data_IF_248220008233
#
_entry.id   IF_248220008233
#
_cell.length_a   1.000
_cell.length_b   1.000
_cell.length_c   1.000
_cell.angle_alpha   90.00
_cell.angle_beta   90.00
_cell.angle_gamma   90.00
#
_symmetry.space_group_name_H-M   'P 1'
#
loop_
_entity.id
_entity.type
_entity.pdbx_description
1 polymer ?
#
# COMPACT_ATOMS: atom_id res chain seq x y z
N UNK A 1 -5.51 -10.57 3.31
CA UNK A 1 -6.53 -11.02 3.40
C UNK A 1 -6.84 -12.33 2.53
N UNK A 2 -8.13 -13.46 3.02
CA UNK A 2 -8.47 -14.54 2.76
C UNK A 2 -9.44 -14.52 1.69
N UNK A 3 -9.82 -13.63 1.87
CA UNK A 3 -11.39 -12.45 1.35
C UNK A 3 -12.76 -14.13 1.19
N UNK A 4 -12.41 -14.65 2.24
CA UNK A 4 -13.79 -15.94 2.51
C UNK A 4 -15.08 -15.54 2.49
N UNK A 5 -14.86 -14.55 3.54
CA UNK A 5 -16.53 -13.60 3.33
C UNK A 5 -17.16 -12.95 1.92
N UNK A 6 -16.72 -12.57 1.46
CA UNK A 6 -16.53 -12.23 -0.02
C UNK A 6 -17.18 -12.96 -0.65
N UNK A 7 -16.24 -14.67 -1.03
CA UNK A 7 -16.32 -15.73 -1.86
C UNK A 7 -17.61 -16.57 -1.05
N UNK A 8 -18.10 -16.74 0.09
CA UNK A 8 -18.94 -16.92 0.76
C UNK A 8 -20.35 -16.45 0.30
N UNK A 9 -20.33 -15.01 0.73
CA UNK A 9 -21.41 -14.23 0.22
C UNK A 9 -21.59 -14.21 -1.38
N UNK A 10 -20.85 -14.46 -1.96
CA UNK A 10 -21.32 -15.04 -3.41
C UNK A 10 -21.91 -16.50 -3.74
N UNK A 11 -21.24 -17.22 -2.98
CA UNK A 11 -21.78 -18.62 -3.60
C UNK A 11 -23.27 -18.88 -2.61
N UNK A 12 -23.63 -18.17 -1.74
CA UNK A 12 -24.91 -17.90 -1.28
C UNK A 12 -25.99 -16.71 -2.30
N UNK A 13 -25.55 -16.32 -3.25
CA UNK A 13 -26.36 -15.52 -3.92
C UNK A 13 -26.52 -14.45 -3.14
N UNK A 14 -25.67 -13.79 -2.75
CA UNK A 14 -26.21 -12.73 -1.92
C UNK A 14 -26.61 -11.69 -3.06
N UNK A 15 -28.10 -11.00 -2.54
CA UNK A 15 -28.48 -10.26 -3.65
C UNK A 15 -27.85 -8.58 -3.50
N UNK A 16 -27.09 -8.34 -2.62
CA UNK A 16 -26.34 -6.70 -2.72
C UNK A 16 -24.84 -7.85 -3.47
N UNK A 17 -24.14 -6.92 -4.11
CA UNK A 17 -22.69 -7.17 -4.62
C UNK A 17 -21.56 -6.76 -3.42
N UNK A 18 -20.86 -7.62 -2.75
CA UNK A 18 -19.86 -7.34 -1.70
C UNK A 18 -18.43 -7.48 -2.51
N UNK A 19 -17.71 -6.66 -3.00
CA UNK A 19 -16.43 -6.33 -3.04
C UNK A 19 -15.37 -6.02 -2.77
N UNK A 20 -14.67 -6.95 -2.95
CA UNK A 20 -12.88 -6.21 -1.78
C UNK A 20 -12.48 -5.61 -2.43
N UNK A 21 -11.82 -4.03 -1.71
CA UNK A 21 -11.02 -3.60 -1.88
C UNK A 21 -9.21 -4.00 -1.53
N UNK A 22 -8.43 -3.18 -2.43
CA UNK A 22 -7.07 -3.87 -2.21
C UNK A 22 -6.48 -2.33 -1.21
N UNK A 23 -5.72 -2.94 -0.49
CA UNK A 23 -4.93 -2.15 0.78
C UNK A 23 -3.67 -2.44 1.14
N UNK A 24 -2.87 -2.21 0.16
CA UNK A 24 -1.27 -2.91 0.78
C UNK A 24 -0.71 -2.18 1.66
N UNK A 25 -1.36 -1.29 2.67
CA UNK A 25 -0.54 -0.17 3.31
C UNK A 25 0.82 -1.03 3.90
N UNK A 26 0.04 -2.21 4.60
CA UNK A 26 1.16 -2.93 5.39
C UNK A 26 3.08 -3.05 4.72
N UNK A 27 2.73 -3.43 3.07
CA UNK A 27 3.52 -3.69 2.41
C UNK A 27 4.36 -2.18 2.34
N UNK A 28 3.51 -1.10 2.05
CA UNK A 28 4.61 -0.11 2.10
C UNK A 28 5.19 0.58 3.47
N UNK A 29 4.18 0.15 4.30
CA UNK A 29 5.06 0.70 5.91
C UNK A 29 6.69 -0.23 6.48
N UNK A 30 7.31 0.53 5.17
CA UNK A 30 9.07 -0.10 5.54
C UNK A 30 9.20 0.41 7.09
N UNK A 31 8.95 1.67 7.53
CA UNK A 31 9.39 2.58 8.36
C UNK A 31 8.61 1.84 9.60
N UNK A 32 7.73 1.01 9.31
CA UNK A 32 7.00 0.60 11.37
C UNK A 32 7.76 -1.05 11.66
N UNK A 33 7.44 -1.22 13.01
CA UNK A 33 8.48 -1.91 13.59
C UNK A 33 8.15 -3.43 13.23
N UNK A 34 7.01 -3.71 12.65
CA UNK A 34 5.85 -4.80 12.39
C UNK A 34 5.93 -5.35 10.80
N UNK A 35 7.42 -4.27 10.20
CA UNK A 35 7.11 -4.58 8.07
C UNK A 35 7.90 -6.07 8.19
N UNK A 36 9.15 -6.22 9.12
CA UNK A 36 9.49 -7.24 8.93
C UNK A 36 8.67 -8.70 8.95
N UNK A 37 8.15 -8.58 10.19
CA UNK A 37 6.77 -9.50 10.53
C UNK A 37 5.94 -9.75 9.17
N UNK A 38 5.37 -8.61 9.10
CA UNK A 38 4.44 -8.56 8.07
C UNK A 38 4.68 -9.33 6.58
N UNK A 39 6.45 -9.36 6.07
CA UNK A 39 7.04 -9.52 4.96
C UNK A 39 7.29 -11.21 4.95
N UNK A 40 7.18 -11.98 6.53
CA UNK A 40 7.44 -13.12 6.59
C UNK A 40 5.95 -13.64 6.43
N UNK A 41 5.05 -13.02 7.15
CA UNK A 41 3.32 -13.84 6.71
C UNK A 41 2.85 -13.41 5.50
N UNK A 42 3.57 -12.73 4.78
CA UNK A 42 2.96 -12.06 3.11
C UNK A 42 3.81 -13.81 2.81
N UNK A 43 4.94 -14.48 2.84
CA UNK A 43 6.44 -15.02 2.06
C UNK A 43 5.41 -16.65 2.49
N UNK A 44 4.98 -16.91 3.25
CA UNK A 44 3.52 -17.85 3.77
C UNK A 44 2.71 -18.24 2.87
N UNK A 45 2.16 -16.37 2.84
CA UNK A 45 0.80 -16.29 1.83
C UNK A 45 1.18 -17.33 0.21
N UNK A 46 2.31 -16.24 0.04
CA UNK A 46 2.75 -16.84 -1.84
C UNK A 46 3.39 -18.20 -1.67
N UNK A 47 3.84 -18.59 -0.58
CA UNK A 47 4.66 -20.11 -0.49
C UNK A 47 6.19 -19.83 -1.01
N UNK A 48 6.94 -18.81 -0.64
CA UNK A 48 7.92 -18.29 -0.96
C UNK A 48 9.02 -17.44 -0.16
N UNK A 49 10.25 -17.22 0.31
CA UNK A 49 10.54 -16.17 0.86
C UNK A 49 10.60 -14.81 0.20
N UNK A 50 10.50 -13.85 0.57
CA UNK A 50 10.36 -12.54 0.17
C UNK A 50 11.72 -11.33 0.55
N UNK A 51 12.67 -11.68 0.05
CA UNK A 51 14.05 -11.39 0.24
C UNK A 51 14.61 -10.33 -0.01
N UNK A 52 13.99 -9.61 -1.71
CA UNK A 52 14.03 -8.55 -2.36
C UNK A 52 12.67 -7.79 -3.02
N UNK A 53 12.79 -6.44 -3.69
CA UNK A 53 12.42 -5.71 -3.92
C UNK A 53 11.76 -6.60 -5.09
N UNK A 54 12.13 -7.64 -5.91
CA UNK A 54 11.62 -8.56 -7.19
C UNK A 54 10.69 -9.11 -6.56
N UNK A 55 10.55 -9.54 -5.76
CA UNK A 55 10.20 -11.05 -4.85
C UNK A 55 8.84 -10.32 -4.18
N UNK A 56 9.23 -9.29 -3.51
CA UNK A 56 7.73 -8.35 -2.95
C UNK A 56 7.09 -7.61 -4.13
N UNK A 57 7.78 -7.27 -5.14
CA UNK A 57 6.99 -6.92 -6.12
C UNK A 57 5.88 -8.15 -7.08
N UNK A 58 6.41 -9.34 -7.04
CA UNK A 58 5.74 -10.80 -7.76
C UNK A 58 4.63 -10.25 -6.35
N UNK A 59 4.94 -11.18 -5.00
CA UNK A 59 4.03 -11.51 -4.00
C UNK A 59 2.67 -10.22 -4.22
N UNK A 60 3.08 -9.10 -4.76
CA UNK A 60 2.09 -8.13 -4.67
C UNK A 60 1.17 -7.77 -5.78
N UNK A 61 1.87 -8.37 -6.99
CA UNK A 61 0.47 -8.84 -8.16
C UNK A 61 0.15 -10.15 -7.69
N UNK A 62 0.54 -11.33 -7.31
CA UNK A 62 -0.11 -12.28 -7.09
C UNK A 62 -1.33 -12.21 -6.44
N UNK A 63 -1.02 -11.14 -5.48
CA UNK A 63 -2.13 -10.65 -4.25
C UNK A 63 -3.18 -10.10 -5.08
N UNK A 64 -2.83 -9.03 -5.89
CA UNK A 64 -3.63 -8.08 -6.98
C UNK A 64 -4.74 -9.00 -7.37
N UNK A 65 -3.88 -10.46 -8.08
CA UNK A 65 -4.62 -11.22 -9.53
C UNK A 65 -5.40 -11.78 -8.41
N UNK A 66 -5.45 -12.22 -7.52
CA UNK A 66 -6.06 -12.78 -6.61
C UNK A 66 -7.49 -12.28 -6.14
N UNK A 67 -7.51 -10.76 -5.40
CA UNK A 67 -8.03 -9.80 -5.50
C UNK A 67 -9.13 -9.38 -6.44
N UNK A 68 -8.87 -9.53 -8.01
CA UNK A 68 -9.51 -9.12 -9.10
C UNK A 68 -10.21 -10.09 -9.94
N UNK A 69 -9.69 -11.91 -9.27
CA UNK A 69 -11.00 -12.81 -9.52
C UNK A 69 -11.98 -12.86 -8.54
N UNK A 70 -11.97 -11.97 -7.30
CA UNK A 70 -12.94 -11.83 -5.93
C UNK A 70 -14.05 -10.77 -6.70
N UNK A 71 -13.04 -9.90 -7.90
CA UNK A 71 -14.42 -8.71 -8.18
C UNK A 71 -13.91 -7.33 -7.89
N UNK A 72 -12.37 -7.38 -6.97
CA UNK A 72 -11.77 -6.25 -6.77
C UNK A 72 -11.90 -4.78 -7.94
N UNK A 73 -12.41 -3.15 -7.62
CA UNK A 73 -12.30 -2.86 -8.77
C UNK A 73 -11.37 -1.52 -8.43
N UNK A 74 -10.95 -1.30 -6.65
CA UNK A 74 -10.74 -0.23 -6.24
C UNK A 74 -9.47 -0.38 -5.38
N UNK A 75 -8.35 -0.14 -5.38
CA UNK A 75 -7.28 0.20 -4.36
C UNK A 75 -7.71 0.97 -3.16
N UNK A 76 -7.01 1.05 -2.50
CA UNK A 76 -6.76 1.97 -1.09
C UNK A 76 -5.78 2.34 -0.43
N UNK A 77 -5.06 3.65 -0.48
CA UNK A 77 -3.57 3.57 0.57
C UNK A 77 -4.12 5.08 1.51
N UNK A 78 -3.35 4.59 2.50
CA UNK A 78 -3.28 5.75 3.48
C UNK A 78 -1.89 5.90 3.46
N UNK A 79 -1.57 7.36 3.16
CA UNK A 79 -0.50 7.89 2.81
C UNK A 79 -0.16 9.17 4.09
N UNK A 80 0.68 9.15 4.92
CA UNK A 80 0.88 9.90 5.80
C UNK A 80 1.77 11.65 5.08
N UNK A 81 2.48 11.43 5.14
CA UNK A 81 3.61 12.17 4.80
C UNK A 81 4.52 11.66 3.58
N UNK A 82 4.98 12.15 2.49
CA UNK A 82 6.15 11.91 1.26
C UNK A 82 5.68 10.96 0.30
N UNK A 83 5.17 11.02 -0.45
CA UNK A 83 4.60 10.22 -1.48
C UNK A 83 6.00 9.70 -2.56
N UNK A 84 7.00 10.63 -2.93
CA UNK A 84 7.49 9.65 -3.92
C UNK A 84 8.69 10.81 -4.14
N UNK A 85 9.97 9.81 -4.07
CA UNK A 85 11.43 10.44 -4.78
C UNK A 85 11.80 9.58 -5.65
N UNK A 86 12.36 9.99 -7.17
CA UNK A 86 12.81 8.71 -8.08
C UNK A 86 14.02 8.23 -7.31
N UNK A 87 13.86 6.46 -7.36
CA UNK A 87 15.18 5.95 -7.48
C UNK A 87 15.18 4.74 -8.58
N UNK A 88 16.41 4.26 -8.50
CA UNK A 88 16.30 3.16 -9.52
C UNK A 88 15.70 1.87 -8.67
N UNK A 89 15.86 0.51 -9.25
CA UNK A 89 15.83 -0.41 -8.75
C UNK A 89 16.88 -1.44 -7.41
N UNK A 90 18.15 -0.90 -7.85
CA UNK A 90 19.40 -1.59 -7.24
C UNK A 90 19.15 -0.71 -5.87
N UNK A 91 18.65 0.56 -6.04
CA UNK A 91 19.12 1.63 -5.09
C UNK A 91 17.57 1.33 -4.20
N UNK A 92 16.34 0.74 -4.59
CA UNK A 92 15.12 0.33 -3.96
C UNK A 92 15.41 -0.77 -2.95
N UNK A 93 16.16 -1.63 -3.87
CA UNK A 93 16.01 -3.28 -3.42
C UNK A 93 17.60 -2.79 -2.00
N UNK A 94 18.51 -2.20 -2.33
CA UNK A 94 19.29 -2.12 -1.34
C UNK A 94 18.16 -1.31 0.23
N UNK A 95 17.78 -0.80 0.05
CA UNK A 95 16.67 -0.17 1.02
C UNK A 95 16.41 -1.13 1.61
N UNK A 96 15.12 -2.02 0.94
CA UNK A 96 14.37 -2.96 1.41
C UNK A 96 14.95 -4.17 2.23
N UNK A 97 16.41 -4.69 1.67
CA UNK A 97 17.43 -5.73 2.42
C UNK A 97 17.70 -5.15 3.76
N UNK A 98 18.01 -3.96 3.75
CA UNK A 98 18.27 -2.82 4.99
C UNK A 98 17.31 -2.73 5.68
N UNK A 99 15.77 -2.94 5.69
CA UNK A 99 14.96 -2.53 6.78
C UNK A 99 14.43 -4.52 6.90
N UNK A 100 14.77 -5.33 6.09
CA UNK A 100 14.85 -6.67 6.58
C UNK A 100 15.77 -7.07 7.77
N UNK A 101 16.66 -6.09 7.37
CA UNK A 101 17.88 -6.61 8.45
C UNK A 101 17.62 -5.59 9.87
N UNK A 102 16.39 -5.33 9.66
CA UNK A 102 16.24 -4.48 11.16
C UNK A 102 16.90 -2.80 11.54
N UNK A 103 17.74 -2.64 10.18
CA UNK A 103 18.55 -1.33 9.95
C UNK A 103 17.57 0.08 10.01
N UNK A 104 18.03 1.31 10.45
CA UNK A 104 17.36 2.40 10.51
C UNK A 104 17.73 2.98 8.99
N UNK A 105 16.21 3.28 8.59
CA UNK A 105 16.19 4.08 7.15
C UNK A 105 15.85 5.84 7.56
N UNK A 106 16.69 6.35 6.16
CA UNK A 106 16.81 7.94 6.49
C UNK A 106 15.19 8.35 5.77
N UNK A 107 14.46 9.02 5.84
CA UNK A 107 13.12 10.10 5.53
C UNK A 107 13.38 9.99 3.69
N UNK A 108 14.66 10.00 3.24
CA UNK A 108 14.66 9.65 1.44
C UNK A 108 14.52 8.29 1.22
N UNK A 109 15.07 7.32 2.25
CA UNK A 109 14.71 5.92 1.69
C UNK A 109 13.38 5.41 1.64
N UNK A 110 13.07 5.54 3.33
CA UNK A 110 11.52 5.45 3.30
C UNK A 110 10.64 6.27 1.54
N UNK A 111 11.11 7.05 1.50
CA UNK A 111 10.40 7.81 0.43
C UNK A 111 10.53 7.36 -1.02
N UNK A 112 12.04 6.74 -1.12
CA UNK A 112 12.15 6.06 -2.23
C UNK A 112 11.73 4.97 -2.75
N UNK A 113 11.77 3.78 -1.43
CA UNK A 113 10.86 2.77 -1.58
C UNK A 113 9.64 3.02 -1.77
N UNK A 114 8.49 3.71 -0.81
CA UNK A 114 7.32 3.73 -0.89
C UNK A 114 6.57 4.41 -2.18
N UNK A 115 7.68 5.49 -2.65
CA UNK A 115 7.06 5.83 -4.19
C UNK A 115 7.60 4.87 -5.17
N UNK A 116 8.60 4.32 -5.28
CA UNK A 116 8.87 2.98 -6.33
C UNK A 116 7.65 1.67 -6.56
N UNK A 117 7.29 1.01 -4.98
CA UNK A 117 5.91 0.42 -4.55
C UNK A 117 4.80 0.58 -5.45
N UNK A 118 4.49 2.56 -5.29
CA UNK A 118 3.25 2.91 -5.19
C UNK A 118 3.22 2.92 -6.65
N UNK A 119 4.49 3.41 -7.42
CA UNK A 119 4.27 3.47 -9.48
C UNK A 119 4.14 2.07 -9.83
N UNK A 120 4.77 0.73 -9.19
CA UNK A 120 4.61 -0.30 -9.51
C UNK A 120 3.03 -0.56 -8.89
N UNK A 121 2.41 -0.56 -8.09
CA UNK A 121 0.62 -0.60 -7.97
C UNK A 121 0.38 -0.21 -9.26
N UNK A 122 0.35 1.09 -9.16
CA UNK A 122 -0.47 2.11 -10.12
C UNK A 122 -0.27 1.51 -11.72
N UNK A 123 0.75 0.87 -11.76
CA UNK A 123 0.57 0.14 -12.86
C UNK A 123 0.15 -1.02 -13.59
N UNK A 124 -0.11 -1.90 -12.13
CA UNK A 124 -1.21 -2.89 -11.96
C UNK A 124 -2.75 -2.53 -12.23
N UNK A 125 -2.80 -1.46 -11.07
CA UNK A 125 -4.26 -1.37 -11.21
C UNK A 125 -4.59 -0.63 -12.47
N UNK A 126 -3.99 0.22 -13.61
CA UNK A 126 -4.17 0.66 -14.87
C UNK A 126 -3.93 -0.13 -15.55
N UNK A 127 -3.62 -0.98 -15.67
CA UNK A 127 -3.54 -2.58 -16.38
C UNK A 127 -5.14 -3.62 -16.17
N UNK A 128 -5.74 -3.38 -15.04
CA UNK A 128 -7.18 -4.22 -14.95
C UNK A 128 -8.04 -2.73 -14.59
N UNK A 129 -7.88 -1.67 -14.83
CA UNK A 129 -9.21 -0.82 -15.19
C UNK A 129 -9.64 -0.53 -13.40
N UNK A 130 -8.96 -0.53 -12.65
CA UNK A 130 -9.41 -0.49 -11.03
C UNK A 130 -8.99 0.88 -10.97
N UNK A 131 -9.65 1.87 -9.88
CA UNK A 131 -9.38 3.41 -9.21
C UNK A 131 -8.39 3.11 -8.03
N UNK A 132 -7.58 4.12 -7.99
CA UNK A 132 -6.62 4.62 -7.29
C UNK A 132 -6.97 5.16 -5.84
N UNK A 133 -7.28 4.96 -5.20
CA UNK A 133 -7.59 5.87 -4.09
C UNK A 133 -6.23 6.72 -3.09
N UNK A 134 -6.25 7.34 -2.77
CA UNK A 134 -5.49 7.89 -2.09
C UNK A 134 -5.63 8.53 -1.31
N UNK A 135 -5.56 8.31 0.37
CA UNK A 135 -5.80 8.98 1.50
C UNK A 135 -4.64 9.90 2.15
N UNK A 136 -4.40 10.95 1.64
CA UNK A 136 -3.52 12.16 1.98
C UNK A 136 -3.68 13.10 3.38
N UNK A 137 -2.74 13.31 4.40
CA UNK A 137 -3.14 14.46 5.08
C UNK A 137 -4.16 13.61 6.39
N UNK A 138 -4.17 12.72 6.67
CA UNK A 138 -4.96 12.46 8.21
C UNK A 138 -4.16 12.58 9.88
N UNK A 139 -4.56 13.74 10.32
CA UNK A 139 -3.85 13.47 11.39
C UNK A 139 -5.01 12.26 12.46
N UNK A 140 -3.96 11.50 12.69
CA UNK A 140 -4.54 10.28 13.84
C UNK A 140 -4.78 10.83 14.73
N UNK A 141 -6.03 10.39 15.70
CA UNK A 141 -5.56 9.79 17.10
C UNK A 141 -5.27 10.89 17.68
N UNK A 142 -6.36 12.33 17.70
CA UNK A 142 -5.66 13.79 17.84
C UNK A 142 -6.16 14.09 19.50
N UNK A 143 -6.83 13.12 19.78
CA UNK A 143 -7.54 13.28 21.18
C UNK A 143 -6.57 12.36 22.37
N UNK A 144 -6.08 13.04 22.77
CA UNK A 144 -4.86 12.03 23.70
C UNK A 144 -5.95 11.32 24.80
N UNK A 145 -7.27 12.22 25.43
CA UNK A 145 -7.72 11.77 25.84
C UNK A 145 -8.54 10.23 25.74
N UNK A 146 -8.91 10.78 24.68
CA UNK A 146 -9.91 9.64 23.98
C UNK A 146 -9.34 8.31 23.61
N UNK A 147 -8.01 8.93 22.84
CA UNK A 147 -7.12 7.47 22.73
C UNK A 147 -6.78 6.68 23.74
N UNK A 148 -6.39 7.05 25.02
CA UNK A 148 -6.27 6.44 25.73
C UNK A 148 -7.44 5.76 26.86
N UNK A 149 -9.10 6.46 26.70
CA UNK A 149 -10.13 5.83 27.03
C UNK A 149 -10.41 4.26 25.91
N UNK A 150 -10.27 4.71 24.07
CA UNK A 150 -11.04 3.83 23.65
C UNK A 150 -10.18 3.03 22.44
N UNK A 151 -8.66 3.95 22.67
CA UNK A 151 -7.66 3.17 21.32
C UNK A 151 -7.98 4.03 20.09
N UNK A 152 -7.07 3.15 19.16
CA UNK A 152 -7.43 4.16 17.80
C UNK A 152 -8.71 3.84 17.10
N UNK A 153 -8.66 4.54 15.91
CA UNK A 153 -9.80 4.36 15.10
C UNK A 153 -10.61 4.51 15.77
N UNK A 154 -11.41 5.67 16.67
CA UNK A 154 -12.48 5.61 17.62
C UNK A 154 -12.96 6.81 16.48
N UNK A 155 -12.63 7.54 16.15
CA UNK A 155 -13.38 8.87 15.07
C UNK A 155 -12.96 10.29 15.73
N UNK A 156 -11.67 10.84 16.43
CA UNK A 156 -10.79 11.41 16.74
C UNK A 156 -9.68 11.91 15.85
N UNK A 157 -9.75 11.66 14.81
CA UNK A 157 -8.90 12.05 13.58
C UNK A 157 -9.22 13.81 13.08
N UNK A 158 -8.20 14.46 12.41
CA UNK A 158 -8.46 15.54 11.67
C UNK A 158 -7.32 15.64 10.62
N UNK A 159 -7.41 16.69 9.41
CA UNK A 159 -6.91 16.62 8.25
C UNK A 159 -5.46 17.86 9.03
N UNK A 160 -4.45 17.33 8.30
CA UNK A 160 -3.30 18.37 8.14
C UNK A 160 -3.02 19.32 7.43
N UNK A 161 -2.28 20.10 7.60
CA UNK A 161 -1.98 21.42 6.33
C UNK A 161 -0.73 20.50 5.16
N UNK A 162 -0.41 19.37 5.54
CA UNK A 162 1.36 19.29 4.96
C UNK A 162 1.81 19.41 2.74
N UNK A 163 2.36 19.91 2.49
CA UNK A 163 2.71 20.54 1.20
C UNK A 163 2.74 19.36 0.51
N UNK A 164 2.02 18.57 0.25
CA UNK A 164 1.93 17.13 -0.60
C UNK A 164 2.07 17.22 -1.84
N UNK A 165 1.47 18.73 -2.28
CA UNK A 165 1.47 18.77 -4.24
C UNK A 165 2.18 18.66 -4.96
N UNK A 166 3.90 18.65 -4.53
CA UNK A 166 5.16 18.44 -5.65
C UNK A 166 5.14 16.89 -5.70
N UNK A 167 4.96 16.32 -4.64
CA UNK A 167 5.49 15.01 -4.46
C UNK A 167 4.18 14.39 -4.83
N UNK A 168 2.81 14.68 -4.89
CA UNK A 168 1.96 14.05 -5.58
C UNK A 168 2.37 13.90 -7.28
N UNK A 169 1.84 15.12 -7.56
CA UNK A 169 2.49 15.39 -9.08
C UNK A 169 3.53 14.67 -9.72
N UNK A 170 4.77 14.41 -8.91
CA UNK A 170 5.85 13.53 -9.34
C UNK A 170 5.59 12.40 -9.22
N UNK A 171 4.58 11.56 -8.28
CA UNK A 171 4.23 10.22 -8.45
C UNK A 171 3.22 10.01 -9.07
N UNK A 172 2.24 10.83 -9.81
CA UNK A 172 1.07 10.72 -11.26
C UNK A 172 2.16 10.90 -12.55
N UNK A 173 3.30 11.64 -12.49
CA UNK A 173 4.02 12.04 -13.91
C UNK A 173 4.64 10.13 -13.45
N UNK A 174 5.32 9.89 -12.98
CA UNK A 174 6.01 8.84 -12.96
C UNK A 174 5.08 7.84 -13.85
N UNK A 175 4.15 7.67 -13.24
CA UNK A 175 3.08 6.45 -13.65
C UNK A 175 2.47 7.06 -15.21
N UNK A 176 2.22 8.27 -15.70
CA UNK A 176 1.95 8.81 -16.71
C UNK A 176 2.80 8.76 -18.05
N UNK A 177 3.94 9.03 -17.21
CA UNK A 177 4.87 8.86 -18.09
C UNK A 177 5.55 7.68 -19.30
N UNK A 178 4.58 6.61 -18.58
CA UNK A 178 4.48 4.97 -19.15
C UNK A 178 3.17 4.82 -19.61
N UNK A 179 2.27 5.37 -19.62
CA UNK A 179 1.12 5.71 -19.96
C UNK A 179 0.06 4.59 -19.17
N UNK A 180 0.32 4.41 -17.69
CA UNK A 180 0.06 3.22 -16.88
C UNK A 180 -0.65 4.38 -15.63
N UNK A 181 -0.98 5.54 -16.02
CA UNK A 181 -1.66 6.01 -14.99
C UNK A 181 -3.18 5.48 -14.53
N UNK A 182 -3.33 5.02 -13.04
CA UNK A 182 -4.58 4.58 -13.55
C UNK A 182 -5.60 5.54 -13.05
N UNK A 183 -7.14 5.36 -12.81
CA UNK A 183 -8.03 6.71 -12.30
C UNK A 183 -7.82 6.64 -10.59
N UNK A 184 -7.06 8.06 -10.77
CA UNK A 184 -7.23 8.70 -9.28
C UNK A 184 -8.18 9.24 -8.95
#
# INVERSE_FOLDING_TARGET
DDLRYHKALKEDGFEIQVLPTFRPDKALGIDKADFAEYIAKLSEVVGYEIDSIETLKKALEERINYFAEVGCRVSDHGLDENLYIKASEEEVDAIFKKALAGEKLTAEEIKKFKGNVLVFLGSHYHKRNWTMQLHIGAVRNNSTRMFEKLGPDAGFDSIDDICYAKELSALLNAMDYNAELPKT
#
